data_IF_314354985047
#
_entry.id   IF_314354985047
#
_cell.length_a   1.000
_cell.length_b   1.000
_cell.length_c   1.000
_cell.angle_alpha   90.00
_cell.angle_beta   90.00
_cell.angle_gamma   90.00
#
_symmetry.space_group_name_H-M   'P 1'
#
loop_
_entity.id
_entity.type
_entity.pdbx_description
1 polymer ?
#
# COMPACT_ATOMS: atom_id res chain seq x y z
N UNK A 1 3.02 -17.04 -9.12
CA UNK A 1 3.73 -15.83 -7.72
C UNK A 1 4.15 -16.45 -6.89
N UNK A 2 4.98 -16.46 -6.27
CA UNK A 2 5.51 -16.07 -4.99
C UNK A 2 5.27 -15.31 -3.90
N UNK A 3 4.09 -15.93 -3.25
CA UNK A 3 4.28 -14.95 -1.61
C UNK A 3 5.31 -15.37 -0.64
N UNK A 4 5.77 -14.68 0.40
CA UNK A 4 6.43 -14.38 1.26
C UNK A 4 5.56 -13.35 2.13
N UNK A 5 5.73 -14.59 3.73
CA UNK A 5 4.94 -14.57 4.29
C UNK A 5 5.99 -14.36 6.04
N UNK A 6 5.88 -13.62 6.51
CA UNK A 6 6.93 -13.44 8.11
C UNK A 6 5.67 -14.29 9.24
N UNK A 7 6.29 -15.29 10.26
CA UNK A 7 5.53 -15.40 11.16
C UNK A 7 6.34 -15.19 12.49
N UNK A 8 6.23 -14.27 13.20
CA UNK A 8 6.84 -13.61 14.13
C UNK A 8 6.12 -14.30 15.39
N UNK A 9 6.18 -15.26 16.66
CA UNK A 9 6.27 -16.11 17.23
C UNK A 9 7.19 -16.83 18.00
N UNK A 10 7.41 -17.06 19.06
CA UNK A 10 8.57 -17.06 20.26
C UNK A 10 8.26 -19.07 20.42
N UNK A 11 6.98 -19.17 20.43
CA UNK A 11 6.65 -20.67 20.46
C UNK A 11 6.11 -21.17 19.04
N UNK A 12 7.51 -22.27 18.91
CA UNK A 12 7.74 -23.24 17.43
C UNK A 12 6.20 -23.94 17.39
N UNK A 13 5.38 -24.29 18.30
CA UNK A 13 3.89 -25.19 18.12
C UNK A 13 3.61 -24.46 17.43
N UNK A 14 3.01 -23.00 18.06
CA UNK A 14 1.95 -21.81 17.68
C UNK A 14 2.67 -21.27 16.36
N UNK A 15 3.49 -21.03 15.87
CA UNK A 15 4.26 -21.17 14.95
C UNK A 15 4.10 -22.20 13.35
N UNK A 16 4.50 -23.44 14.01
CA UNK A 16 4.49 -24.53 12.82
C UNK A 16 2.76 -24.43 13.15
N UNK A 17 1.62 -25.00 13.58
CA UNK A 17 0.44 -24.67 13.49
C UNK A 17 0.05 -23.47 12.67
N UNK A 18 -0.13 -22.04 12.66
CA UNK A 18 -0.38 -21.37 11.66
C UNK A 18 0.09 -21.36 10.63
N UNK A 19 1.89 -22.06 10.04
CA UNK A 19 2.55 -21.89 9.30
C UNK A 19 1.60 -23.28 8.09
N UNK A 20 0.95 -24.38 9.20
CA UNK A 20 0.46 -25.56 8.30
C UNK A 20 -0.68 -24.96 7.77
N UNK A 21 -1.85 -24.47 8.44
CA UNK A 21 -3.19 -23.30 7.74
C UNK A 21 -2.84 -22.79 6.93
N UNK A 22 -1.78 -21.54 7.02
CA UNK A 22 -1.43 -20.67 6.06
C UNK A 22 -1.13 -21.07 4.84
N UNK A 23 0.07 -22.24 4.77
CA UNK A 23 0.02 -23.71 3.60
C UNK A 23 -1.22 -24.06 3.14
N UNK A 24 -2.03 -24.70 3.54
CA UNK A 24 -3.83 -25.47 3.12
C UNK A 24 -4.11 -23.85 2.44
N UNK A 25 -4.33 -22.36 3.45
CA UNK A 25 -5.17 -21.46 2.94
C UNK A 25 -4.48 -21.24 1.21
N UNK A 26 -3.25 -20.97 1.29
CA UNK A 26 -2.85 -20.04 0.25
C UNK A 26 -2.25 -21.23 -0.67
N UNK A 27 -2.20 -22.81 -1.06
CA UNK A 27 -1.60 -23.87 -1.76
C UNK A 27 -2.49 -24.00 -2.96
N UNK A 28 -3.44 -23.15 -3.35
CA UNK A 28 -4.04 -23.67 -4.81
C UNK A 28 -3.42 -22.47 -5.77
N UNK A 29 -2.09 -22.67 -6.15
CA UNK A 29 -1.77 -22.10 -7.35
C UNK A 29 -0.55 -21.22 -6.96
N UNK A 30 -0.11 -21.01 -5.94
CA UNK A 30 0.79 -20.34 -5.84
C UNK A 30 1.69 -20.83 -4.76
N UNK A 31 3.32 -20.37 -4.76
CA UNK A 31 4.17 -21.11 -3.73
C UNK A 31 4.00 -20.01 -2.13
N UNK A 32 4.01 -20.45 -1.67
CA UNK A 32 4.12 -19.83 -0.16
C UNK A 32 5.10 -20.07 0.65
N UNK A 33 6.16 -19.45 0.64
CA UNK A 33 7.30 -19.38 1.39
C UNK A 33 6.57 -18.79 2.89
N UNK A 34 6.95 -19.16 4.00
CA UNK A 34 6.94 -18.48 5.68
C UNK A 34 7.62 -18.74 6.15
N UNK A 35 8.89 -17.30 6.56
CA UNK A 35 9.94 -17.20 7.28
C UNK A 35 8.92 -17.17 8.98
N UNK A 36 9.75 -18.22 9.61
CA UNK A 36 9.76 -18.00 10.73
C UNK A 36 10.44 -17.33 11.98
N UNK A 37 10.67 -16.48 12.65
CA UNK A 37 11.25 -15.46 13.59
C UNK A 37 11.04 -16.19 15.00
N UNK A 38 11.74 -16.06 16.30
CA UNK A 38 11.04 -16.34 17.66
C UNK A 38 11.05 -15.17 17.97
N UNK A 39 11.40 -14.26 17.88
CA UNK A 39 11.02 -12.58 18.20
C UNK A 39 11.18 -11.81 17.30
N UNK A 40 10.48 -10.15 18.03
CA UNK A 40 10.01 -9.20 17.15
C UNK A 40 11.98 -8.67 17.02
N UNK A 41 13.37 -8.82 17.64
CA UNK A 41 14.06 -8.10 17.36
C UNK A 41 14.68 -9.17 16.00
N UNK A 42 14.80 -10.41 16.09
CA UNK A 42 14.60 -11.17 14.98
C UNK A 42 14.78 -11.03 13.88
N UNK A 43 13.02 -11.31 13.69
CA UNK A 43 12.59 -10.14 12.94
C UNK A 43 12.71 -8.73 11.71
N UNK A 44 12.60 -7.69 12.77
CA UNK A 44 13.35 -6.24 12.13
C UNK A 44 14.74 -6.49 11.66
N UNK A 45 15.64 -7.43 12.58
CA UNK A 45 16.96 -7.18 11.26
C UNK A 45 17.08 -8.06 10.05
N UNK A 46 16.38 -8.92 9.91
CA UNK A 46 15.98 -9.60 8.79
C UNK A 46 14.90 -8.89 7.67
N UNK A 47 13.79 -8.06 8.40
CA UNK A 47 12.62 -7.19 7.70
C UNK A 47 13.61 -6.77 6.02
N UNK A 48 14.58 -5.72 6.24
CA UNK A 48 14.97 -5.10 5.00
C UNK A 48 15.07 -5.67 4.02
N UNK A 49 15.64 -7.19 4.27
CA UNK A 49 16.38 -7.85 3.37
C UNK A 49 15.48 -8.88 2.23
N UNK A 50 13.90 -9.56 3.16
CA UNK A 50 13.22 -10.37 2.29
C UNK A 50 11.95 -9.85 1.78
N UNK A 51 11.48 -9.06 1.89
CA UNK A 51 9.70 -8.33 0.91
C UNK A 51 8.90 -8.89 1.68
N UNK A 52 8.55 -8.93 2.75
CA UNK A 52 7.55 -9.96 3.30
C UNK A 52 6.06 -8.85 2.61
N UNK A 53 4.76 -10.10 1.82
CA UNK A 53 3.98 -9.01 2.06
C UNK A 53 2.75 -8.97 3.44
N UNK A 54 2.93 -10.17 4.11
CA UNK A 54 1.86 -10.55 5.01
C UNK A 54 2.88 -10.88 6.19
N UNK A 55 2.65 -10.18 7.80
CA UNK A 55 3.34 -10.52 8.83
C UNK A 55 2.31 -11.09 10.04
N UNK A 56 2.23 -12.31 10.11
CA UNK A 56 2.02 -12.78 11.26
C UNK A 56 2.43 -12.67 13.08
N UNK A 57 2.26 -11.90 13.72
CA UNK A 57 3.02 -11.22 14.92
C UNK A 57 2.26 -11.58 15.68
N UNK A 58 3.62 -12.30 17.31
CA UNK A 58 2.08 -12.62 18.40
C UNK A 58 2.68 -11.14 18.89
N UNK A 59 1.86 -10.94 20.09
CA UNK A 59 1.78 -9.49 20.89
C UNK A 59 2.91 -9.86 21.93
N UNK A 60 2.20 -11.29 22.49
CA UNK A 60 3.08 -11.80 24.22
C UNK A 60 4.45 -12.32 23.64
N UNK A 61 5.78 -11.71 23.47
CA UNK A 61 6.74 -12.77 23.25
C UNK A 61 7.62 -11.93 24.12
N UNK A 62 8.86 -12.49 24.34
CA UNK A 62 10.72 -12.41 25.19
C UNK A 62 10.63 -11.09 24.79
N UNK A 63 11.18 -9.97 25.03
CA UNK A 63 12.19 -9.13 24.52
C UNK A 63 11.34 -7.89 24.27
N UNK A 64 11.60 -7.37 22.80
CA UNK A 64 10.56 -6.40 22.28
C UNK A 64 9.39 -6.68 21.69
N UNK A 65 8.07 -6.54 22.52
CA UNK A 65 6.84 -7.17 22.44
C UNK A 65 6.16 -6.80 20.73
N UNK A 66 5.18 -7.64 20.74
CA UNK A 66 4.65 -7.25 19.27
C UNK A 66 4.03 -6.12 18.75
N UNK A 67 3.99 -5.42 20.17
CA UNK A 67 2.86 -3.86 19.03
C UNK A 67 4.40 -3.13 18.81
N UNK A 68 5.14 -3.02 19.58
CA UNK A 68 6.55 -2.21 19.70
C UNK A 68 7.24 -2.58 17.92
N UNK A 69 7.44 -3.63 17.74
CA UNK A 69 7.46 -4.46 16.58
C UNK A 69 7.19 -3.72 15.38
N UNK A 70 5.49 -3.48 15.85
CA UNK A 70 4.62 -3.32 14.63
C UNK A 70 4.31 -1.44 14.50
N UNK A 71 5.05 -1.36 15.85
CA UNK A 71 5.37 0.30 15.62
C UNK A 71 6.25 0.93 15.14
N UNK A 72 7.44 0.01 14.78
CA UNK A 72 8.81 -0.03 14.35
C UNK A 72 8.79 -0.24 12.53
N UNK A 73 7.93 -1.55 12.34
CA UNK A 73 7.70 -1.54 10.84
C UNK A 73 6.60 -0.48 10.40
N UNK A 74 5.71 -0.42 10.38
CA UNK A 74 5.09 1.22 10.14
C UNK A 74 5.26 2.48 10.05
N UNK A 75 6.88 2.92 10.19
CA UNK A 75 7.69 3.69 10.01
C UNK A 75 8.46 3.58 8.39
N UNK A 76 8.58 2.00 8.58
CA UNK A 76 9.67 1.65 7.55
C UNK A 76 8.46 1.24 6.23
N UNK A 77 7.34 0.68 6.11
CA UNK A 77 6.11 -0.14 5.71
C UNK A 77 4.84 0.48 6.15
N UNK A 78 4.64 1.65 5.60
CA UNK A 78 3.42 1.96 5.86
C UNK A 78 1.97 1.08 5.87
N UNK A 79 2.43 0.40 4.60
CA UNK A 79 1.11 -0.83 3.31
C UNK A 79 1.74 -2.21 3.90
N UNK A 80 2.33 -2.37 4.55
CA UNK A 80 2.60 -3.87 5.24
C UNK A 80 1.65 -4.53 5.75
N UNK A 81 0.75 -5.43 5.15
CA UNK A 81 0.01 -6.46 6.36
C UNK A 81 0.38 -6.86 7.29
N UNK A 82 -0.12 -6.67 8.21
CA UNK A 82 -0.22 -6.95 9.44
C UNK A 82 -1.29 -7.50 10.39
N UNK A 83 -0.89 -8.78 10.83
CA UNK A 83 -2.18 -9.49 11.46
C UNK A 83 -1.62 -9.93 12.81
N UNK A 84 -1.59 -9.44 13.64
CA UNK A 84 -1.85 -10.10 14.67
C UNK A 84 -2.08 -11.29 15.70
N UNK A 85 -1.73 -11.91 16.39
CA UNK A 85 -1.87 -13.34 16.43
C UNK A 85 -1.60 -13.80 17.61
N UNK A 86 -1.76 -13.52 18.75
CA UNK A 86 -1.71 -13.38 20.41
C UNK A 86 -2.75 -14.20 21.31
N UNK A 87 -2.39 -14.60 22.62
CA UNK A 87 -3.87 -14.88 23.76
C UNK A 87 -4.02 -13.98 24.36
N UNK A 88 -3.90 -12.61 24.44
CA UNK A 88 -4.33 -11.32 24.86
C UNK A 88 -5.32 -10.71 24.30
N UNK A 89 -6.59 -10.72 24.92
CA UNK A 89 -7.31 -9.56 23.94
C UNK A 89 -7.64 -8.22 24.79
N UNK A 90 -6.51 -7.96 25.55
CA UNK A 90 -6.59 -6.74 26.38
C UNK A 90 -5.97 -5.56 25.55
N UNK A 91 -4.82 -6.54 24.42
CA UNK A 91 -3.62 -5.70 23.90
C UNK A 91 -4.82 -4.94 22.17
N UNK A 92 -5.62 -5.33 22.04
CA UNK A 92 -6.44 -4.98 20.76
C UNK A 92 -6.72 -3.43 21.01
N UNK A 93 -6.96 -2.81 21.44
CA UNK A 93 -7.31 -1.82 22.07
C UNK A 93 -5.25 -0.82 21.65
N UNK A 94 -4.49 -1.30 22.41
CA UNK A 94 -3.23 -1.10 22.33
C UNK A 94 -2.34 -0.86 21.19
N UNK A 95 -2.75 -2.00 20.31
CA UNK A 95 -2.99 -2.52 18.73
C UNK A 95 -3.39 -1.03 18.02
N UNK A 96 -4.39 -1.17 18.16
CA UNK A 96 -5.05 0.18 17.54
C UNK A 96 -4.13 0.61 16.30
N UNK A 97 -3.22 2.04 17.16
CA UNK A 97 -2.31 3.09 16.54
C UNK A 97 -1.82 2.26 15.88
N UNK A 98 -1.08 1.16 15.40
CA UNK A 98 -0.97 0.70 14.53
C UNK A 98 -1.28 -0.17 12.94
N UNK A 99 -2.51 0.08 13.36
CA UNK A 99 -3.27 -0.25 12.20
C UNK A 99 -3.48 -1.56 11.42
N UNK A 100 -3.76 -2.55 12.59
CA UNK A 100 -3.33 -4.11 11.64
C UNK A 100 -4.70 -4.02 10.90
N UNK A 101 -3.87 -5.53 10.25
CA UNK A 101 -4.99 -5.86 8.86
C UNK A 101 -6.22 -6.69 9.74
N UNK A 102 -5.80 -7.24 10.26
CA UNK A 102 -6.98 -8.11 11.27
C UNK A 102 -5.89 -8.31 12.63
N UNK A 103 -6.96 -8.87 13.48
CA UNK A 103 -6.16 -9.69 15.15
C UNK A 103 -6.95 -11.42 15.12
N UNK A 104 -5.89 -12.01 15.97
CA UNK A 104 -6.20 -13.33 15.25
C UNK A 104 -6.27 -13.41 17.12
N UNK A 105 -7.21 -14.03 17.49
CA UNK A 105 -7.12 -14.66 19.28
C UNK A 105 -6.84 -15.70 19.48
N UNK A 106 -5.78 -16.43 19.63
CA UNK A 106 -5.50 -17.76 20.77
C UNK A 106 -6.31 -18.32 21.58
N UNK A 107 -7.47 -19.83 21.48
CA UNK A 107 -6.79 -20.27 20.22
C UNK A 107 -8.04 -19.74 19.50
N UNK A 108 -7.44 -20.12 18.19
CA UNK A 108 -8.56 -19.44 17.05
C UNK A 108 -8.89 -20.97 16.26
N UNK A 109 -10.31 -20.57 15.62
CA UNK A 109 -10.64 -21.54 14.61
C UNK A 109 -10.09 -21.77 13.39
N UNK A 110 -10.13 -22.64 12.87
CA UNK A 110 -9.54 -23.00 11.63
C UNK A 110 -10.14 -21.72 10.09
N UNK A 111 -11.69 -22.02 10.80
CA UNK A 111 -12.61 -21.32 10.05
C UNK A 111 -12.50 -20.06 9.70
N UNK A 112 -12.05 -19.26 11.22
CA UNK A 112 -11.26 -17.85 11.07
C UNK A 112 -10.01 -17.39 10.57
N UNK A 113 -9.58 -18.30 10.44
CA UNK A 113 -8.13 -17.69 9.76
C UNK A 113 -8.49 -18.38 8.26
N UNK A 114 -9.64 -19.02 7.75
CA UNK A 114 -9.66 -19.31 6.34
C UNK A 114 -10.32 -17.84 5.60
N UNK A 115 -11.33 -17.31 6.46
CA UNK A 115 -11.79 -16.06 6.15
C UNK A 115 -10.65 -14.74 6.01
N UNK A 116 -10.24 -14.73 6.89
CA UNK A 116 -9.00 -14.09 7.04
C UNK A 116 -8.23 -14.03 5.90
N UNK A 117 -7.89 -15.48 5.34
CA UNK A 117 -6.91 -15.62 4.23
C UNK A 117 -7.80 -15.28 3.17
N UNK A 118 -8.74 -15.51 2.88
CA UNK A 118 -9.93 -14.71 2.07
C UNK A 118 -9.69 -13.36 1.66
N UNK A 119 -10.17 -12.89 2.48
CA UNK A 119 -9.36 -11.14 2.99
C UNK A 119 -8.28 -11.23 2.53
N UNK A 120 -6.83 -11.70 2.81
CA UNK A 120 -5.62 -10.82 2.35
C UNK A 120 -5.61 -11.25 1.18
N UNK A 121 -6.42 -12.41 0.14
CA UNK A 121 -6.26 -12.69 -1.09
C UNK A 121 -6.83 -11.58 -1.81
N UNK A 122 -8.16 -11.13 -1.62
CA UNK A 122 -8.89 -9.82 -2.21
C UNK A 122 -7.83 -8.82 -2.20
N UNK A 123 -6.71 -8.55 -0.93
CA UNK A 123 -5.71 -7.53 -1.28
C UNK A 123 -4.59 -8.24 -1.99
N UNK A 124 -3.98 -9.24 -1.27
CA UNK A 124 -2.81 -9.61 -2.40
C UNK A 124 -2.37 -9.75 -3.66
N UNK A 125 -3.87 -10.42 -4.41
CA UNK A 125 -4.21 -10.43 -5.57
C UNK A 125 -5.09 -9.67 -6.29
N UNK A 126 -5.30 -8.46 -5.88
CA UNK A 126 -6.22 -7.38 -5.79
C UNK A 126 -5.26 -6.89 -7.53
N UNK A 127 -5.58 -6.61 -8.58
CA UNK A 127 -5.10 -6.77 -10.11
C UNK A 127 -4.98 -4.79 -9.37
N UNK A 128 -3.89 -4.20 -9.62
CA UNK A 128 -3.17 -2.85 -9.25
C UNK A 128 -4.20 -2.52 -10.32
N UNK A 129 -4.95 -1.03 -10.38
CA UNK A 129 -5.60 -0.96 -11.49
C UNK A 129 -4.24 0.02 -12.36
N UNK A 130 -4.78 -0.36 -13.29
CA UNK A 130 -3.54 0.48 -14.34
C UNK A 130 -4.14 1.27 -15.40
N UNK A 131 -3.21 1.96 -15.74
CA UNK A 131 -3.58 3.43 -16.95
C UNK A 131 -3.37 1.98 -18.50
N UNK A 132 -3.76 1.90 -18.86
CA UNK A 132 -3.66 1.28 -20.51
C UNK A 132 -3.19 2.56 -21.75
N UNK A 133 -2.22 2.61 -22.27
CA UNK A 133 -2.09 3.36 -22.86
C UNK A 133 -1.30 2.88 -23.95
N UNK A 134 -1.07 3.29 -25.22
CA UNK A 134 -0.41 2.81 -26.02
C UNK A 134 0.75 4.46 -26.94
N UNK A 135 2.00 3.69 -26.75
CA UNK A 135 3.23 3.78 -27.01
C UNK A 135 4.10 3.66 -28.08
N UNK A 136 3.97 3.86 -29.03
CA UNK A 136 5.08 3.93 -30.44
C UNK A 136 4.56 2.42 -30.85
N UNK A 137 3.20 2.50 -31.00
CA UNK A 137 2.84 1.10 -31.79
C UNK A 137 2.01 0.00 -30.58
N UNK A 138 2.93 0.19 -29.40
CA UNK A 138 2.85 -0.69 -28.19
C UNK A 138 1.92 -0.87 -26.71
N UNK A 139 1.02 -1.56 -27.11
CA UNK A 139 -0.04 -0.74 -25.49
C UNK A 139 1.01 -1.76 -24.06
N UNK A 140 0.96 -0.62 -23.95
CA UNK A 140 1.45 -0.23 -22.15
C UNK A 140 0.39 -0.14 -21.18
N UNK A 141 0.91 -0.93 -20.10
CA UNK A 141 0.35 -0.74 -18.40
C UNK A 141 1.36 -0.15 -17.80
N UNK A 142 0.66 0.85 -17.27
CA UNK A 142 0.93 1.63 -15.81
C UNK A 142 0.35 1.65 -14.97
N UNK A 143 1.06 0.78 -13.83
CA UNK A 143 0.18 1.24 -12.63
C UNK A 143 -0.12 2.42 -12.44
N UNK A 144 -1.21 2.66 -11.33
CA UNK A 144 -1.28 4.00 -11.38
C UNK A 144 -1.24 4.58 -10.13
N UNK A 145 -0.71 3.84 -9.30
CA UNK A 145 0.26 4.31 -7.97
C UNK A 145 1.68 4.92 -8.25
N UNK A 146 2.03 4.29 -9.78
CA UNK A 146 3.20 4.98 -10.14
C UNK A 146 3.30 6.37 -10.76
N UNK A 147 2.18 6.67 -11.40
CA UNK A 147 2.22 7.70 -11.87
C UNK A 147 1.90 9.05 -11.02
N UNK A 148 3.10 9.72 -11.27
CA UNK A 148 2.93 11.64 -10.75
C UNK A 148 2.22 12.49 -11.56
N UNK A 149 1.72 11.93 -12.82
CA UNK A 149 1.00 12.83 -13.27
C UNK A 149 1.37 13.11 -14.75
N UNK A 150 -0.01 13.37 -15.42
CA UNK A 150 0.01 13.36 -17.46
C UNK A 150 -0.26 14.74 -17.69
N UNK A 151 0.26 15.65 -18.72
CA UNK A 151 0.05 16.49 -19.14
C UNK A 151 -0.15 16.69 -20.30
N UNK A 152 -0.98 17.16 -20.76
CA UNK A 152 -1.69 17.43 -22.70
C UNK A 152 -0.40 18.31 -23.21
N UNK A 153 -0.06 17.46 -24.26
CA UNK A 153 1.43 18.22 -25.19
C UNK A 153 0.48 17.73 -26.56
N UNK A 154 0.47 19.01 -27.57
CA UNK A 154 0.05 18.72 -28.82
C UNK A 154 -0.78 17.68 -29.46
N UNK A 155 0.03 16.98 -29.54
CA UNK A 155 -0.07 15.49 -30.15
C UNK A 155 -0.15 14.02 -29.53
N UNK A 156 0.10 14.53 -27.90
CA UNK A 156 0.17 13.25 -27.18
C UNK A 156 0.22 13.39 -25.47
N UNK A 157 -0.03 12.73 -24.92
CA UNK A 157 -0.21 13.01 -23.54
C UNK A 157 1.25 12.11 -23.01
N UNK A 158 1.77 13.28 -22.33
CA UNK A 158 3.01 13.30 -21.19
C UNK A 158 2.74 12.81 -20.22
N UNK A 159 3.14 11.39 -19.50
CA UNK A 159 2.70 11.27 -18.54
C UNK A 159 4.09 10.52 -17.63
N UNK A 160 4.64 10.89 -16.76
CA UNK A 160 5.78 10.79 -15.84
C UNK A 160 5.38 9.74 -14.81
N UNK A 161 5.98 8.79 -14.55
CA UNK A 161 6.03 8.14 -13.71
C UNK A 161 7.23 7.77 -12.64
N UNK A 162 7.43 7.29 -11.47
CA UNK A 162 8.54 6.66 -10.75
C UNK A 162 9.31 5.63 -11.71
N UNK A 163 9.10 5.24 -12.75
CA UNK A 163 10.16 4.46 -13.75
C UNK A 163 10.52 5.35 -14.94
N UNK A 164 9.79 6.35 -14.98
CA UNK A 164 10.02 7.68 -15.63
C UNK A 164 8.94 8.19 -16.67
N UNK A 165 9.56 8.77 -17.87
CA UNK A 165 8.69 9.57 -18.34
C UNK A 165 8.33 8.91 -19.76
N UNK A 166 6.67 8.77 -20.25
CA UNK A 166 6.35 8.35 -21.81
C UNK A 166 5.85 9.23 -22.27
N UNK A 167 5.31 8.94 -23.79
CA UNK A 167 4.11 9.94 -24.47
C UNK A 167 3.83 8.66 -24.95
N UNK A 168 2.35 8.63 -24.25
CA UNK A 168 0.92 8.08 -24.57
C UNK A 168 0.20 8.78 -26.09
N UNK A 169 0.40 7.98 -26.92
CA UNK A 169 -0.77 8.61 -28.34
C UNK A 169 -2.41 8.46 -27.48
N UNK A 170 -2.91 8.88 -27.38
CA UNK A 170 -3.94 9.28 -26.59
C UNK A 170 -4.65 10.71 -26.28
N UNK A 171 -6.11 10.81 -25.82
CA UNK A 171 -6.33 12.33 -25.94
C UNK A 171 -6.17 12.56 -24.55
N UNK A 172 -5.69 13.71 -23.81
CA UNK A 172 -6.19 13.80 -22.60
C UNK A 172 -7.25 13.49 -21.52
N UNK A 173 -8.54 13.92 -22.80
CA UNK A 173 -9.63 13.49 -22.10
C UNK A 173 -10.13 11.98 -21.54
N UNK A 174 -9.22 11.15 -22.41
CA UNK A 174 -9.22 9.72 -22.17
C UNK A 174 -8.47 9.41 -21.01
N UNK A 175 -7.19 9.60 -21.19
CA UNK A 175 -6.24 9.40 -19.75
C UNK A 175 -6.79 10.37 -18.48
N UNK A 176 -7.59 11.25 -18.74
CA UNK A 176 -7.99 12.36 -17.65
C UNK A 176 -9.55 11.73 -16.74
N UNK A 177 -10.37 10.64 -17.71
CA UNK A 177 -11.14 10.13 -17.22
C UNK A 177 -11.24 8.97 -16.56
N UNK A 178 -9.85 8.43 -16.72
CA UNK A 178 -9.61 6.66 -16.53
C UNK A 178 -8.52 7.00 -15.04
N UNK A 179 -7.82 8.01 -15.41
CA UNK A 179 -7.25 8.99 -13.47
C UNK A 179 -8.06 9.61 -12.53
N UNK A 180 -9.10 10.01 -13.27
CA UNK A 180 -10.14 10.47 -11.95
C UNK A 180 -11.10 9.47 -11.46
N UNK A 181 -10.91 8.53 -11.91
CA UNK A 181 -11.92 7.25 -11.34
C UNK A 181 -11.39 6.99 -10.31
N UNK A 182 -9.95 7.42 -9.72
CA UNK A 182 -8.66 6.92 -8.66
C UNK A 182 -9.32 8.24 -7.76
N UNK A 183 -9.57 8.44 -6.29
CA UNK A 183 -9.94 9.72 -5.56
C UNK A 183 -8.68 10.20 -5.44
N UNK A 184 -7.34 9.79 -5.44
CA UNK A 184 -5.94 10.26 -5.44
C UNK A 184 -5.44 10.90 -6.98
N UNK A 185 -6.46 11.39 -7.59
CA UNK A 185 -6.20 11.96 -9.06
C UNK A 185 -6.98 13.15 -9.01
N UNK A 186 -6.45 14.45 -8.85
CA UNK A 186 -6.57 15.73 -9.66
C UNK A 186 -6.26 16.56 -10.68
N UNK A 187 -7.44 17.44 -11.22
CA UNK A 187 -7.02 17.98 -12.87
C UNK A 187 -6.77 19.13 -11.50
N UNK A 188 -5.12 19.58 -11.62
CA UNK A 188 -5.18 21.05 -11.17
C UNK A 188 -4.81 21.92 -12.18
N UNK A 189 -5.36 21.80 -13.43
CA UNK A 189 -4.99 23.39 -14.22
C UNK A 189 -5.54 22.55 -15.69
N UNK A 190 -5.80 23.04 -17.04
CA UNK A 190 -6.02 22.85 -18.38
C UNK A 190 -5.34 22.12 -18.71
N UNK A 191 -5.88 20.38 -18.60
CA UNK A 191 -4.47 19.69 -19.47
C UNK A 191 -3.21 19.24 -18.59
N UNK A 192 -3.56 19.09 -17.48
CA UNK A 192 -2.87 18.73 -16.33
C UNK A 192 -3.62 18.06 -15.01
N UNK A 193 -2.99 16.88 -14.84
CA UNK A 193 -3.59 15.70 -13.88
C UNK A 193 -2.82 15.40 -13.10
N UNK A 194 -2.68 15.12 -11.29
CA UNK A 194 -1.69 15.09 -10.71
C UNK A 194 -1.96 13.35 -9.98
N UNK A 195 -1.15 13.43 -9.10
CA UNK A 195 -1.35 12.24 -8.37
C UNK A 195 -0.96 12.92 -6.89
N UNK A 196 -2.33 12.97 -6.12
CA UNK A 196 -2.42 13.93 -4.42
C UNK A 196 -0.85 12.95 -3.31
N UNK A 197 -0.44 11.84 -3.86
CA UNK A 197 0.18 10.94 -3.50
C UNK A 197 1.43 10.98 -3.52
N UNK A 198 1.74 11.77 -4.76
CA UNK A 198 3.09 12.13 -4.89
C UNK A 198 3.50 13.44 -4.81
N UNK A 199 2.43 14.58 -4.26
CA UNK A 199 2.84 15.58 -4.12
C UNK A 199 3.64 16.22 -2.58
N UNK A 200 4.96 16.81 -2.96
CA UNK A 200 5.73 17.22 -1.78
C UNK A 200 5.35 18.23 -1.17
N UNK A 201 5.33 19.28 -1.48
CA UNK A 201 4.14 20.26 -1.13
C UNK A 201 3.56 20.91 -2.03
N UNK A 202 2.40 21.75 -1.19
CA UNK A 202 1.37 22.58 -1.65
C UNK A 202 2.27 24.33 -1.27
N UNK A 203 2.37 24.73 -2.67
CA UNK A 203 2.62 25.80 -2.57
C UNK A 203 1.89 27.18 -2.88
N UNK A 204 2.02 28.45 -3.25
CA UNK A 204 0.79 29.87 -3.29
C UNK A 204 -0.07 28.94 -4.66
N UNK A 205 0.98 29.04 -5.49
CA UNK A 205 0.10 28.95 -6.85
C UNK A 205 0.44 27.97 -7.70
N UNK A 206 1.01 26.32 -6.84
CA UNK A 206 1.30 25.25 -7.63
C UNK A 206 1.37 24.21 -6.73
N UNK A 207 1.32 22.76 -7.28
CA UNK A 207 1.71 21.70 -7.20
C UNK A 207 3.27 21.48 -7.10
N UNK A 208 3.96 21.25 -6.30
CA UNK A 208 5.41 20.65 -6.28
C UNK A 208 5.73 19.24 -5.98
N UNK A 209 5.71 18.45 -7.47
CA UNK A 209 5.76 16.50 -6.84
C UNK A 209 6.93 16.48 -6.63
N UNK A 210 7.06 14.93 -6.29
CA UNK A 210 8.38 14.56 -5.53
C UNK A 210 9.18 14.70 -6.83
N UNK A 211 9.43 14.34 -7.87
CA UNK A 211 10.60 14.36 -8.76
C UNK A 211 11.11 16.02 -8.94
N UNK A 212 10.41 16.86 -7.92
CA UNK A 212 10.10 18.38 -8.25
C UNK A 212 10.09 19.31 -9.67
N UNK A 213 9.20 18.89 -9.93
CA UNK A 213 8.16 19.67 -11.26
C UNK A 213 7.38 20.34 -10.18
N UNK A 214 7.29 21.39 -10.75
CA UNK A 214 6.09 22.83 -10.12
C UNK A 214 4.66 22.60 -11.43
N UNK A 215 3.32 22.16 -10.41
CA UNK A 215 2.46 22.51 -11.25
C UNK A 215 1.83 23.39 -11.09
N UNK A 216 1.64 24.27 -12.25
CA UNK A 216 0.34 25.71 -11.79
C UNK A 216 -0.78 24.89 -11.50
N UNK A 217 -1.14 25.92 -10.58
CA UNK A 217 -2.88 25.86 -10.38
C UNK A 217 -3.41 26.82 -11.19
N UNK A 218 -4.72 26.40 -11.32
CA UNK A 218 -5.48 26.92 -12.58
C UNK A 218 -6.09 28.61 -11.33
N UNK A 219 -6.14 29.69 -11.75
CA UNK A 219 -6.29 30.71 -10.37
C UNK A 219 -8.02 30.69 -10.03
N UNK A 220 -8.57 30.36 -10.72
CA UNK A 220 -10.00 30.75 -10.71
C UNK A 220 -10.43 29.62 -9.62
N UNK A 221 -9.68 28.55 -9.43
CA UNK A 221 -10.09 27.05 -9.22
C UNK A 221 -9.08 26.53 -7.45
N UNK A 222 -8.80 27.69 -7.51
CA UNK A 222 -7.48 27.28 -6.51
C UNK A 222 -7.35 26.99 -4.79
N UNK A 223 -8.94 28.26 -4.75
CA UNK A 223 -9.48 27.46 -3.37
C UNK A 223 -9.81 26.33 -3.23
N UNK A 224 -10.30 26.16 -4.27
CA UNK A 224 -11.36 24.56 -4.47
C UNK A 224 -9.97 23.03 -4.62
N UNK A 225 -8.97 23.54 -5.44
CA UNK A 225 -8.15 22.34 -5.30
C UNK A 225 -7.45 22.14 -4.15
N UNK A 226 -7.06 23.49 -3.17
CA UNK A 226 -6.36 23.43 -2.42
C UNK A 226 -7.20 22.75 -0.92
N UNK A 227 -8.52 23.12 -1.00
CA UNK A 227 -9.33 22.79 0.05
C UNK A 227 -9.27 20.95 -0.27
N UNK A 228 -9.46 20.23 -1.04
CA UNK A 228 -9.63 18.99 -1.94
C UNK A 228 -8.54 18.28 -1.52
N UNK A 229 -7.01 19.03 -2.03
CA UNK A 229 -5.93 18.22 -1.88
C UNK A 229 -6.22 18.28 -0.01
N UNK A 230 -6.24 19.29 0.64
CA UNK A 230 -6.07 19.20 2.15
C UNK A 230 -6.73 18.42 3.07
N UNK A 231 -8.51 18.40 2.11
CA UNK A 231 -9.06 17.07 2.57
C UNK A 231 -8.35 15.60 2.70
N UNK A 232 -8.16 15.09 1.18
CA UNK A 232 -7.53 14.36 1.22
C UNK A 232 -6.18 13.82 1.90
N UNK A 233 -5.80 14.71 1.92
CA UNK A 233 -4.45 14.75 3.19
C UNK A 233 -4.69 13.96 4.33
N UNK A 234 -6.00 15.02 5.16
CA UNK A 234 -6.52 14.78 6.04
C UNK A 234 -6.98 12.93 6.66
N UNK A 235 -7.32 12.92 5.45
CA UNK A 235 -8.59 11.52 5.26
C UNK A 235 -7.40 10.26 4.97
N UNK A 236 -5.69 10.68 4.49
CA UNK A 236 -4.99 9.73 4.76
C UNK A 236 -3.91 9.63 5.91
N UNK A 237 -4.08 10.96 6.45
CA UNK A 237 -3.34 10.75 7.75
C UNK A 237 -3.56 10.91 9.01
N UNK A 238 -5.36 10.49 8.96
CA UNK A 238 -6.28 9.57 9.97
C UNK A 238 -5.63 8.17 9.83
N UNK A 239 -5.44 7.84 8.45
CA UNK A 239 -5.14 6.30 8.18
C UNK A 239 -3.67 5.89 8.42
N UNK A 240 -2.73 7.06 8.68
CA UNK A 240 -1.60 6.72 9.02
C UNK A 240 -1.69 7.06 10.74
N UNK A 241 -2.20 7.24 11.67
CA UNK A 241 -2.54 7.91 12.85
C UNK A 241 -2.74 6.75 13.37
#
# INVERSE_FOLDING_TARGET
MELRFAVVEDRLPDAQRLESLLRLAFGGGHTLVCDHYESGDAFLQAFPSKNHQVVFLDICMEGTNGIETARILRRTDPDLLLVFVTSSPEYEWDACPVHPFDYLLKPYREEKLFQLADELRRVLFRAEPELEVRIARQQVHLPLRKIQYAMAQNHYVRIVSDDGECRAVSTFSQVEQLLRAQENFIVCNRGVILNMDKVLRLDSDCFEMLDGTRLPVRQKDKNTLFAQFTQYQFRHMRREL
#
